data_IF_529373938706
#
_entry.id   IF_529373938706
#
_cell.length_a   1.000
_cell.length_b   1.000
_cell.length_c   1.000
_cell.angle_alpha   90.00
_cell.angle_beta   90.00
_cell.angle_gamma   90.00
#
_symmetry.space_group_name_H-M   'P 1'
#
loop_
_entity.id
_entity.type
_entity.pdbx_description
1 polymer ?
#
# COMPACT_ATOMS: atom_id res chain seq x y z
N UNK A 1 6.78 -2.91 26.12
CA UNK A 1 5.38 -2.65 25.35
C UNK A 1 5.36 -3.63 23.69
N UNK A 2 4.75 -4.09 23.32
CA UNK A 2 4.52 -4.68 22.59
C UNK A 2 3.69 -4.25 21.34
N UNK A 3 4.29 -4.78 20.02
CA UNK A 3 3.12 -4.13 18.80
C UNK A 3 2.61 -5.33 18.14
N UNK A 4 1.17 -5.53 18.28
CA UNK A 4 0.99 -6.93 17.02
C UNK A 4 1.64 -6.65 15.62
N UNK A 5 2.06 -7.19 15.07
CA UNK A 5 2.24 -7.11 13.64
C UNK A 5 1.16 -6.32 12.59
N UNK A 6 -0.79 -7.07 13.10
CA UNK A 6 -1.74 -5.89 12.66
C UNK A 6 -1.43 -4.56 12.68
N UNK A 7 -1.45 -4.13 13.56
CA UNK A 7 -0.79 -2.36 13.94
C UNK A 7 0.20 -2.15 13.11
N UNK A 8 1.13 -2.52 13.06
CA UNK A 8 2.00 -2.26 12.15
C UNK A 8 1.81 -2.29 10.25
N UNK A 9 0.72 -2.65 10.14
CA UNK A 9 0.18 -3.18 8.68
C UNK A 9 -0.56 -2.01 8.31
N UNK A 10 -0.34 -1.45 7.49
CA UNK A 10 -1.07 -0.34 6.43
C UNK A 10 -1.73 -0.52 5.49
N UNK A 11 -2.77 -0.19 5.75
CA UNK A 11 -3.82 -0.44 5.14
C UNK A 11 -4.09 0.50 3.52
N UNK A 12 -3.67 -0.01 2.42
CA UNK A 12 -3.64 0.53 1.47
C UNK A 12 -4.75 1.01 0.97
N UNK A 13 -6.45 0.54 1.56
CA UNK A 13 -7.37 1.28 0.84
C UNK A 13 -7.68 2.65 1.68
N UNK A 14 -7.02 2.71 2.93
CA UNK A 14 -7.55 3.96 3.66
C UNK A 14 -6.08 4.99 3.78
N UNK A 15 -5.12 4.81 3.63
CA UNK A 15 -4.33 5.22 4.29
C UNK A 15 -3.67 6.66 3.42
N UNK A 16 -3.17 7.89 4.03
CA UNK A 16 -2.70 9.01 3.48
C UNK A 16 -1.82 8.88 2.99
N UNK A 17 -1.40 10.31 2.41
CA UNK A 17 -0.02 10.05 1.51
C UNK A 17 0.89 10.20 2.35
N UNK A 18 0.75 10.06 3.13
CA UNK A 18 2.07 10.31 4.21
C UNK A 18 2.69 8.80 5.02
N UNK A 19 1.39 7.97 5.16
CA UNK A 19 1.63 7.02 5.49
C UNK A 19 1.82 6.11 4.50
N UNK A 20 1.72 6.11 3.45
CA UNK A 20 1.82 5.42 2.23
C UNK A 20 3.72 5.23 1.52
N UNK A 21 4.27 6.80 2.33
CA UNK A 21 5.38 6.94 1.79
C UNK A 21 6.38 6.08 3.01
N UNK A 22 5.58 5.90 4.32
CA UNK A 22 6.60 5.11 4.97
C UNK A 22 6.89 3.29 4.82
N UNK A 23 6.67 3.12 3.42
CA UNK A 23 6.75 2.26 2.84
C UNK A 23 8.04 1.70 2.21
N UNK A 24 8.99 1.20 2.50
CA UNK A 24 10.09 0.92 1.63
C UNK A 24 9.63 0.94 0.36
N UNK A 25 10.50 2.04 -0.71
CA UNK A 25 10.81 1.89 -2.23
C UNK A 25 9.04 2.71 -2.73
N UNK A 26 7.84 3.35 -1.74
CA UNK A 26 7.20 3.94 -2.14
C UNK A 26 7.50 5.60 -1.96
N UNK A 27 7.73 6.03 -2.98
CA UNK A 27 7.92 7.38 -2.45
C UNK A 27 6.97 8.61 -2.77
N UNK A 28 7.14 9.92 -2.95
CA UNK A 28 5.92 10.56 -3.17
C UNK A 28 4.93 10.17 -4.46
N UNK A 29 6.13 9.82 -5.65
CA UNK A 29 4.94 9.81 -7.26
C UNK A 29 4.21 8.30 -6.56
N UNK A 30 5.02 7.10 -6.44
CA UNK A 30 4.01 5.73 -6.11
C UNK A 30 2.89 5.95 -4.89
N UNK A 31 3.20 6.65 -3.85
CA UNK A 31 2.24 7.23 -3.09
C UNK A 31 1.28 7.64 -3.71
N UNK A 32 1.19 8.59 -4.33
CA UNK A 32 0.64 9.23 -5.13
C UNK A 32 -0.64 8.53 -6.16
N UNK A 33 0.19 7.61 -7.09
CA UNK A 33 -0.36 6.92 -7.80
C UNK A 33 -1.11 5.96 -7.39
N UNK A 34 -0.64 5.10 -5.86
CA UNK A 34 -1.82 4.47 -5.34
C UNK A 34 -3.14 5.25 -4.88
N UNK A 35 -3.17 6.02 -4.14
CA UNK A 35 -4.29 7.26 -3.79
C UNK A 35 -5.43 7.57 -5.19
N UNK A 36 -4.19 7.87 -6.27
CA UNK A 36 -5.96 8.05 -7.33
C UNK A 36 -5.73 6.80 -8.35
N UNK A 37 -5.19 5.60 -7.85
CA UNK A 37 -5.72 4.15 -8.34
C UNK A 37 -7.02 3.80 -7.73
N UNK A 38 -7.21 3.62 -6.69
CA UNK A 38 -8.14 3.79 -5.74
C UNK A 38 -9.00 4.97 -5.78
N UNK A 39 -9.12 6.10 -6.35
CA UNK A 39 -10.01 6.88 -6.50
C UNK A 39 -10.69 6.71 -7.83
N UNK A 40 -9.76 6.36 -8.75
CA UNK A 40 -10.49 6.21 -10.06
C UNK A 40 -11.04 4.46 -10.38
N UNK A 41 -10.69 3.51 -9.81
CA UNK A 41 -11.09 2.02 -9.69
C UNK A 41 -11.80 1.13 -8.75
N UNK A 42 -11.85 2.61 -7.68
CA UNK A 42 -12.05 1.36 -6.37
C UNK A 42 -11.18 0.98 -5.54
N UNK A 43 -11.25 0.63 -4.13
CA UNK A 43 -10.70 -0.23 -3.09
C UNK A 43 -9.96 -1.00 -3.81
N UNK A 44 -9.09 -1.36 -3.41
CA UNK A 44 -8.26 -3.21 -3.63
C UNK A 44 -9.12 -3.97 -3.26
N UNK A 45 -9.30 -4.98 -4.37
CA UNK A 45 -10.00 -6.13 -3.42
C UNK A 45 -8.68 -7.27 -2.43
N UNK A 46 -7.85 -7.06 -2.96
CA UNK A 46 -6.77 -7.69 -2.26
C UNK A 46 -5.27 -7.31 -2.52
N UNK A 47 -4.20 -7.49 -1.53
CA UNK A 47 -2.92 -6.77 -1.93
C UNK A 47 -2.18 -6.87 -2.56
N UNK A 48 -2.38 -7.92 -3.70
CA UNK A 48 -1.79 -8.40 -4.99
C UNK A 48 -2.05 -7.28 -6.13
N UNK A 49 -3.54 -6.90 -5.59
CA UNK A 49 -4.06 -5.59 -6.73
C UNK A 49 -3.32 -4.29 -6.77
N UNK A 50 -2.19 -4.38 -5.52
CA UNK A 50 -1.74 -2.79 -5.64
C UNK A 50 -0.73 -3.05 -6.93
N UNK A 51 -0.43 -3.96 -7.35
CA UNK A 51 0.60 -4.45 -8.71
C UNK A 51 -0.10 -3.52 -9.67
N UNK A 52 -1.47 -3.27 -9.52
CA UNK A 52 -1.87 -2.41 -10.40
C UNK A 52 -1.64 -1.19 -10.98
N UNK A 53 -1.12 -0.39 -9.72
CA UNK A 53 -0.81 0.95 -9.99
C UNK A 53 0.85 0.91 -11.13
N UNK A 54 0.58 1.88 -11.59
CA UNK A 54 1.84 1.88 -11.95
C UNK A 54 3.05 2.64 -11.44
N UNK A 55 3.88 1.96 -11.23
CA UNK A 55 4.97 2.50 -10.93
C UNK A 55 5.51 0.71 -9.78
N UNK A 56 4.12 0.10 -9.27
CA UNK A 56 4.64 -0.77 -8.37
C UNK A 56 4.10 -2.39 -9.37
N UNK A 57 5.74 -2.85 -9.45
CA UNK A 57 5.58 -4.48 -9.62
C UNK A 57 5.70 -5.64 -8.96
N UNK A 58 5.99 -6.79 -9.31
CA UNK A 58 6.33 -7.85 -8.23
C UNK A 58 7.46 -7.49 -7.24
N UNK A 59 8.53 -7.05 -8.02
CA UNK A 59 9.39 -7.19 -7.33
C UNK A 59 9.39 -6.29 -5.88
N UNK A 60 8.71 -5.04 -6.15
CA UNK A 60 8.64 -3.76 -4.59
C UNK A 60 7.32 -4.76 -3.92
N UNK A 61 6.02 -5.37 -4.69
CA UNK A 61 5.42 -6.18 -4.01
C UNK A 61 5.96 -6.67 -2.92
N UNK A 62 6.56 -7.75 -3.60
CA UNK A 62 7.48 -8.60 -2.81
C UNK A 62 8.14 -8.22 -1.46
N UNK A 63 8.68 -6.84 -1.70
CA UNK A 63 9.33 -5.75 -0.52
C UNK A 63 8.40 -5.55 0.60
N UNK A 64 7.52 -5.14 -0.30
CA UNK A 64 6.45 -4.41 1.25
C UNK A 64 4.91 -5.57 1.50
N UNK A 65 4.84 -6.53 1.03
CA UNK A 65 3.93 -7.07 1.23
C UNK A 65 3.31 -7.66 2.87
N UNK A 66 4.62 -8.26 3.46
CA UNK A 66 4.31 -8.18 4.59
C UNK A 66 3.66 -6.82 5.24
N UNK A 67 3.78 -6.03 4.91
CA UNK A 67 3.86 -4.71 5.45
C UNK A 67 2.19 -4.16 5.11
N UNK A 68 1.36 -4.54 4.92
CA UNK A 68 -0.01 -4.06 4.12
C UNK A 68 -0.33 -4.85 4.02
N UNK A 69 -2.23 -4.13 3.69
CA UNK A 69 -3.30 -5.10 4.05
C UNK A 69 -4.65 -4.30 3.57
N UNK A 70 -5.44 -4.74 3.21
CA UNK A 70 -6.42 -4.06 2.33
C UNK A 70 -8.03 -3.97 3.79
N UNK A 71 -7.48 -4.45 5.20
CA UNK A 71 -8.76 -4.63 5.54
C UNK A 71 -8.37 -4.51 7.02
N UNK A 72 -8.90 -4.65 8.06
CA UNK A 72 -8.70 -4.42 9.54
C UNK A 72 -7.96 -5.26 9.97
#
# INVERSE_FOLDING_TARGET
MTFSTEESLININTADFETLCLLPGIGPTKAQAIIQYREENGLFLDITDIQKVKGIGPTLFNTIKDQITIGD
#
